data_IF_370386121162
#
_entry.id   IF_370386121162
#
_cell.length_a   1.000
_cell.length_b   1.000
_cell.length_c   1.000
_cell.angle_alpha   90.00
_cell.angle_beta   90.00
_cell.angle_gamma   90.00
#
_symmetry.space_group_name_H-M   'P 1'
#
loop_
_entity.id
_entity.type
_entity.pdbx_description
1 polymer ?
#
# COMPACT_ATOMS: atom_id res chain seq x y z
N UNK A 1 8.79 15.64 -0.85
CA UNK A 1 9.15 14.64 -1.23
C UNK A 1 8.80 13.10 -0.40
N UNK A 2 8.75 12.07 -0.37
CA UNK A 2 8.65 10.86 0.36
C UNK A 2 9.87 10.42 0.99
N UNK A 3 10.10 9.94 2.59
CA UNK A 3 11.41 9.60 3.05
C UNK A 3 11.24 7.90 2.40
N UNK A 4 12.73 7.62 2.35
CA UNK A 4 13.38 5.95 2.10
C UNK A 4 14.12 5.56 3.31
N UNK A 5 13.27 4.34 3.79
CA UNK A 5 14.42 3.65 4.70
C UNK A 5 14.24 2.36 4.30
N UNK A 6 15.89 1.93 4.60
CA UNK A 6 15.54 0.34 4.71
C UNK A 6 15.09 -0.19 6.35
N UNK A 7 14.40 -1.78 6.05
CA UNK A 7 14.43 -1.75 7.65
C UNK A 7 15.17 -2.74 7.80
N UNK A 8 15.38 -3.27 8.99
CA UNK A 8 15.41 -4.53 9.65
C UNK A 8 14.61 -5.27 10.47
N UNK A 9 13.56 -5.26 9.86
CA UNK A 9 12.32 -6.34 10.37
C UNK A 9 12.90 -7.46 9.75
N UNK A 10 12.64 -8.50 10.62
CA UNK A 10 13.18 -10.19 10.76
C UNK A 10 12.52 -10.71 9.60
N UNK A 11 11.49 -10.15 9.24
CA UNK A 11 10.96 -10.88 7.95
C UNK A 11 11.62 -10.38 6.87
N UNK A 12 12.20 -9.74 6.26
CA UNK A 12 12.92 -9.55 5.03
C UNK A 12 14.21 -8.75 5.33
N UNK A 13 15.44 -8.93 7.06
CA UNK A 13 16.47 -7.79 6.66
C UNK A 13 17.00 -7.22 5.91
N UNK A 14 17.11 -6.03 5.85
CA UNK A 14 17.68 -5.13 4.59
C UNK A 14 16.98 -5.13 3.47
N UNK A 15 16.22 -5.79 3.20
CA UNK A 15 15.64 -6.09 2.08
C UNK A 15 13.66 -5.41 1.75
N UNK A 16 13.97 -4.51 2.62
CA UNK A 16 12.90 -4.10 2.02
C UNK A 16 12.68 -2.62 2.45
N UNK A 17 11.96 -1.68 1.38
CA UNK A 17 12.15 -0.45 1.52
C UNK A 17 10.52 0.20 1.90
N UNK A 18 10.58 1.23 3.23
CA UNK A 18 9.75 1.44 3.37
C UNK A 18 9.40 2.82 3.04
N UNK A 19 8.19 3.50 2.51
CA UNK A 19 7.95 4.59 2.15
C UNK A 19 6.96 5.51 2.98
N UNK A 20 7.81 6.14 3.20
CA UNK A 20 6.41 7.26 4.25
C UNK A 20 6.26 8.91 3.70
N UNK A 21 5.47 9.19 4.38
CA UNK A 21 5.06 11.28 4.05
C UNK A 21 4.62 11.41 5.93
N UNK A 22 5.26 12.83 5.79
CA UNK A 22 4.95 13.69 7.25
C UNK A 22 4.61 12.47 8.33
N UNK A 23 5.50 11.06 8.34
CA UNK A 23 5.74 10.66 9.48
C UNK A 23 4.92 9.11 9.39
N UNK A 24 3.80 9.07 8.95
CA UNK A 24 3.01 8.06 7.85
C UNK A 24 3.73 7.15 6.75
N UNK A 25 3.39 5.93 7.54
CA UNK A 25 4.16 4.85 6.50
C UNK A 25 2.56 5.10 5.43
N UNK A 26 3.27 4.93 4.33
CA UNK A 26 2.55 4.84 2.69
C UNK A 26 2.54 3.54 2.24
N UNK A 27 3.59 2.48 2.32
CA UNK A 27 3.51 1.01 2.13
C UNK A 27 4.84 0.95 2.19
N UNK A 28 5.50 -0.78 2.50
CA UNK A 28 6.59 -1.74 2.11
C UNK A 28 7.18 -2.13 0.78
N UNK A 29 7.77 -1.67 0.35
CA UNK A 29 7.78 -2.64 -0.80
C UNK A 29 9.28 -3.66 -0.54
N UNK A 30 8.90 -5.33 -1.02
CA UNK A 30 9.59 -6.50 -0.54
C UNK A 30 10.42 -6.65 -2.43
N UNK A 31 11.11 -6.32 -3.12
CA UNK A 31 12.06 -6.47 -3.68
C UNK A 31 12.23 -7.69 -4.38
N UNK A 32 11.99 -8.09 -5.82
CA UNK A 32 12.27 -9.52 -6.06
C UNK A 32 12.95 -9.14 -7.43
N UNK A 33 13.69 -10.11 -8.50
CA UNK A 33 14.16 -10.35 -9.77
C UNK A 33 13.23 -9.69 -10.42
N UNK A 34 12.75 -8.83 -10.84
CA UNK A 34 11.93 -8.02 -12.15
C UNK A 34 10.49 -7.45 -11.25
N UNK A 35 10.47 -7.95 -10.28
CA UNK A 35 8.92 -7.26 -9.50
C UNK A 35 9.01 -7.07 -8.49
N UNK A 36 8.46 -6.54 -7.78
CA UNK A 36 7.69 -6.53 -6.25
C UNK A 36 6.99 -7.15 -5.71
N UNK A 37 7.03 -6.88 -4.41
CA UNK A 37 5.72 -6.92 -3.39
C UNK A 37 5.28 -6.05 -2.83
N UNK A 38 4.42 -5.48 -2.69
CA UNK A 38 3.75 -3.85 -2.03
C UNK A 38 2.78 -4.13 -1.09
N UNK A 39 3.19 -4.13 0.64
CA UNK A 39 2.57 -3.82 1.99
C UNK A 39 1.94 -2.73 1.66
N UNK A 40 0.25 -2.70 1.27
CA UNK A 40 -0.16 -1.50 1.76
C UNK A 40 -1.55 -1.79 2.82
N UNK A 41 -1.34 -0.93 3.85
CA UNK A 41 -2.32 -1.11 4.93
C UNK A 41 -3.38 0.42 4.75
N UNK A 42 -4.71 -0.46 4.09
CA UNK A 42 -5.64 0.17 4.37
C UNK A 42 -6.37 0.08 5.59
N UNK A 43 -6.40 1.22 6.23
CA UNK A 43 -7.59 1.15 7.32
C UNK A 43 -8.83 2.12 6.85
N UNK A 44 -9.61 2.34 8.28
CA UNK A 44 -11.06 2.25 8.08
C UNK A 44 -11.14 3.63 7.19
N UNK A 45 -10.27 4.82 8.30
CA UNK A 45 -10.70 6.24 7.00
C UNK A 45 -10.08 5.79 5.82
N UNK A 46 -9.66 4.96 5.12
CA UNK A 46 -9.18 4.86 3.24
C UNK A 46 -10.41 3.69 2.62
N UNK A 47 -10.99 2.56 3.80
CA UNK A 47 -11.89 1.50 2.92
C UNK A 47 -12.97 2.23 2.23
N UNK A 48 -13.79 3.05 2.31
CA UNK A 48 -14.62 2.92 1.62
C UNK A 48 -14.52 3.51 -0.03
N UNK A 49 -13.02 4.48 0.15
CA UNK A 49 -12.85 5.30 -1.45
C UNK A 49 -12.25 3.87 -1.53
N UNK A 50 -10.97 3.14 -1.09
CA UNK A 50 -10.85 1.71 -1.69
C UNK A 50 -11.82 0.69 -2.26
N UNK A 51 -13.28 0.98 -1.81
CA UNK A 51 -13.99 -0.26 -2.10
C UNK A 51 -14.54 0.82 -3.48
N UNK A 52 -14.75 1.66 -3.32
CA UNK A 52 -14.81 2.79 -5.16
C UNK A 52 -14.33 2.79 -6.13
N UNK A 53 -12.69 2.72 -5.63
CA UNK A 53 -11.48 2.43 -6.70
C UNK A 53 -11.24 1.11 -7.38
N UNK A 54 -11.73 0.03 -6.35
CA UNK A 54 -11.64 -1.37 -6.83
C UNK A 54 -11.92 -2.14 -7.96
N UNK A 55 -13.42 -1.49 -8.62
CA UNK A 55 -13.78 -2.02 -9.70
C UNK A 55 -13.12 -1.68 -10.68
N UNK A 56 -12.21 -0.70 -10.97
CA UNK A 56 -11.26 -0.01 -11.75
C UNK A 56 -10.22 -0.60 -11.67
N UNK A 57 -9.63 -1.52 -10.88
CA UNK A 57 -8.39 -2.11 -10.66
C UNK A 57 -8.56 -2.59 -11.74
N UNK A 58 -7.21 -3.89 -12.01
CA UNK A 58 -6.91 -5.16 -12.68
C UNK A 58 -7.55 -6.12 -11.33
N UNK A 59 -8.18 -7.44 -12.21
CA UNK A 59 -8.61 -8.67 -11.52
C UNK A 59 -8.36 -9.26 -10.62
N UNK A 60 -6.69 -8.97 -10.41
CA UNK A 60 -5.36 -9.48 -9.67
C UNK A 60 -5.40 -8.59 -8.48
N UNK A 61 -5.29 -7.21 -8.29
CA UNK A 61 -5.56 -6.47 -7.50
C UNK A 61 -6.72 -6.46 -6.31
N UNK A 62 -7.97 -6.70 -7.58
CA UNK A 62 -9.62 -6.85 -6.95
C UNK A 62 -9.10 -8.06 -6.14
N UNK A 63 -8.84 -9.16 -6.55
CA UNK A 63 -8.94 -10.18 -5.85
C UNK A 63 -7.60 -10.38 -4.68
N UNK A 64 -6.37 -9.52 -4.50
CA UNK A 64 -5.58 -9.67 -3.82
C UNK A 64 -6.32 -8.98 -2.52
N UNK A 65 -7.10 -7.61 -3.06
CA UNK A 65 -7.31 -7.24 -1.45
C UNK A 65 -8.98 -7.31 -1.42
N UNK A 66 -9.61 -8.51 -2.03
CA UNK A 66 -10.72 -8.59 -1.41
C UNK A 66 -10.56 -10.13 -0.51
N UNK A 67 -9.11 -10.69 -0.42
CA UNK A 67 -8.68 -11.85 0.57
C UNK A 67 -7.84 -11.31 1.22
N UNK A 68 -7.51 -10.00 1.42
CA UNK A 68 -6.61 -9.36 2.40
C UNK A 68 -6.97 -9.45 3.65
N UNK A 69 -6.29 -10.74 4.57
CA UNK A 69 -6.70 -10.48 5.85
C UNK A 69 -5.86 -9.24 6.65
N UNK A 70 -5.53 -9.10 7.76
CA UNK A 70 -4.98 -7.66 8.61
C UNK A 70 -5.72 -7.97 10.31
N UNK A 71 -5.01 -6.77 10.69
CA UNK A 71 -5.33 -6.96 12.07
C UNK A 71 -6.20 -5.75 12.25
N UNK A 72 -7.58 -6.17 13.17
CA UNK A 72 -8.54 -5.47 13.72
C UNK A 72 -8.99 -4.68 12.32
N UNK A 73 -9.41 -3.31 12.53
CA UNK A 73 -10.35 -2.96 10.99
C UNK A 73 -9.25 -2.77 9.87
N UNK A 74 -7.83 -2.88 10.10
CA UNK A 74 -6.72 -2.57 8.72
C UNK A 74 -6.82 -3.91 8.11
N UNK A 75 -6.72 -3.52 6.72
CA UNK A 75 -6.68 -4.77 5.63
C UNK A 75 -5.08 -4.35 5.50
N UNK A 76 -4.31 -5.84 5.31
CA UNK A 76 -2.85 -6.06 4.75
C UNK A 76 -2.86 -6.45 3.50
N UNK A 77 -2.55 -5.31 2.48
CA UNK A 77 -2.72 -5.75 1.20
C UNK A 77 -1.85 -6.04 0.46
N UNK A 78 -0.75 -7.08 0.34
CA UNK A 78 -0.09 -7.90 -0.27
C UNK A 78 -0.37 -7.88 -1.89
N UNK A 79 0.65 -6.83 -2.85
CA UNK A 79 0.29 -6.53 -3.90
C UNK A 79 1.12 -7.35 -4.19
N UNK A 80 0.97 -8.11 -4.87
CA UNK A 80 2.48 -8.32 -6.58
C UNK A 80 2.36 -7.45 -7.19
N UNK A 81 3.72 -6.82 -7.68
CA UNK A 81 3.25 -6.17 -9.04
C UNK A 81 4.45 -6.09 -10.07
N UNK A 82 4.36 -6.91 -10.93
CA UNK A 82 4.90 -7.82 -11.92
C UNK A 82 4.69 -7.10 -13.28
N UNK A 83 3.78 -6.20 -13.41
CA UNK A 83 3.25 -5.49 -14.97
C UNK A 83 2.70 -3.57 -14.71
N UNK A 84 2.83 -3.25 -15.73
CA UNK A 84 2.43 -2.05 -15.05
C UNK A 84 1.17 -1.08 -15.08
N UNK A 85 -0.12 -2.22 -15.11
CA UNK A 85 -1.19 -2.00 -14.63
C UNK A 85 -1.28 -2.34 -13.13
N UNK A 86 -0.47 -3.02 -12.70
CA UNK A 86 -0.68 -3.42 -11.70
C UNK A 86 0.27 -2.34 -10.46
N UNK A 87 1.34 -1.73 -11.24
CA UNK A 87 2.03 -0.36 -11.11
C UNK A 87 0.94 0.46 -10.78
N UNK A 88 -0.19 0.78 -12.00
CA UNK A 88 -0.87 2.02 -11.70
C UNK A 88 -1.81 1.55 -10.61
N UNK A 89 -2.52 0.53 -10.27
CA UNK A 89 -3.30 0.33 -9.39
C UNK A 89 -2.61 0.57 -7.69
N UNK A 90 -1.25 0.00 -7.83
CA UNK A 90 -0.85 0.22 -6.61
C UNK A 90 -0.18 1.69 -6.92
N UNK A 91 0.14 2.79 -7.50
CA UNK A 91 -0.31 3.66 -7.12
C UNK A 91 -1.07 4.18 -7.11
N UNK A 92 -2.09 4.20 -6.98
CA UNK A 92 -3.86 4.76 -6.74
C UNK A 92 -3.80 4.41 -5.86
N UNK A 93 -3.90 3.16 -4.93
CA UNK A 93 -4.41 2.84 -3.35
C UNK A 93 -2.86 3.42 -2.70
N UNK A 94 -1.51 3.47 -2.72
CA UNK A 94 -1.13 4.31 -2.18
C UNK A 94 -1.30 5.72 -2.19
N UNK A 95 -2.09 6.19 -3.43
CA UNK A 95 -2.63 7.52 -3.40
C UNK A 95 -3.38 7.86 -2.31
N UNK A 96 -4.61 7.18 -1.84
CA UNK A 96 -5.39 6.86 -0.83
C UNK A 96 -4.04 7.15 0.25
N UNK A 97 -3.32 6.67 0.50
CA UNK A 97 -2.22 6.96 1.99
C UNK A 97 -2.08 8.16 1.92
N UNK A 98 -1.19 8.61 0.93
CA UNK A 98 -0.77 9.79 0.94
C UNK A 98 -1.61 11.18 0.86
N UNK A 99 -2.93 11.55 0.90
CA UNK A 99 -3.76 12.35 1.06
C UNK A 99 -3.81 12.67 3.14
N UNK A 100 -3.16 14.20 2.61
CA UNK A 100 -3.32 14.85 3.94
C UNK A 100 -4.34 14.69 4.88
N UNK A 101 -3.87 14.82 5.82
CA UNK A 101 -4.83 14.51 6.89
C UNK A 101 -5.99 16.31 6.33
N UNK A 102 -7.07 16.22 6.68
CA UNK A 102 -8.19 17.07 6.84
C UNK A 102 -7.73 18.20 7.81
N UNK A 103 -7.42 19.34 7.55
CA UNK A 103 -7.25 20.93 8.58
C UNK A 103 -8.24 20.52 9.52
N UNK A 104 -7.80 20.51 11.23
CA UNK A 104 -8.33 20.55 12.00
C UNK A 104 -8.18 22.13 12.50
N UNK A 105 -9.90 22.36 11.80
CA UNK A 105 -9.62 24.12 12.26
C UNK A 105 -10.06 24.07 13.88
N UNK A 106 -8.94 24.73 14.49
CA UNK A 106 -9.14 25.15 15.89
C UNK A 106 -9.00 24.29 17.16
#
# INVERSE_FOLDING_TARGET
MPLIQYSGCSAAPGWNVKYRKGGKALCTLYPDDGFFTALICIGPKQAAEADQLLPLCTAKTQQTYRTASGMADTRWVMLPVDDEAQLQDFKALVGLRAKPAPHKEG
#
